data_IF_255767376205
#
_entry.id   IF_255767376205
#
_cell.length_a   1.000
_cell.length_b   1.000
_cell.length_c   1.000
_cell.angle_alpha   90.00
_cell.angle_beta   90.00
_cell.angle_gamma   90.00
#
_symmetry.space_group_name_H-M   'P 1'
#
loop_
_entity.id
_entity.type
_entity.pdbx_description
1 polymer ?
#
# COMPACT_ATOMS: atom_id res chain seq x y z
N UNK A 1 -17.36 0.76 -9.61
CA UNK A 1 -15.95 0.21 -9.96
C UNK A 1 -15.62 1.59 -11.28
N UNK A 2 -13.84 2.01 -10.69
CA UNK A 2 -14.05 3.33 -11.06
C UNK A 2 -13.00 2.86 -12.69
N UNK A 3 -13.25 3.35 -14.23
CA UNK A 3 -12.68 2.97 -14.81
C UNK A 3 -11.47 3.73 -15.05
N UNK A 4 -10.28 3.26 -16.03
CA UNK A 4 -9.04 3.39 -16.33
C UNK A 4 -8.86 3.36 -17.34
N UNK A 5 -7.71 4.27 -18.20
CA UNK A 5 -6.96 3.25 -19.20
C UNK A 5 -5.86 2.49 -18.58
N UNK A 6 -5.47 1.50 -19.34
CA UNK A 6 -3.71 1.08 -18.97
C UNK A 6 -2.83 1.94 -19.19
N UNK A 7 -1.77 2.19 -17.97
CA UNK A 7 -0.88 3.20 -17.75
C UNK A 7 -1.54 4.89 -17.43
N UNK A 8 -2.72 4.59 -16.98
CA UNK A 8 -2.94 6.27 -16.40
C UNK A 8 -2.57 6.16 -14.57
N UNK A 9 -2.24 7.59 -14.60
CA UNK A 9 -2.08 7.42 -13.28
C UNK A 9 -3.42 7.09 -11.75
N UNK A 10 -3.08 6.37 -11.22
CA UNK A 10 -4.40 6.06 -9.88
C UNK A 10 -3.55 7.27 -8.62
N UNK A 11 -4.86 7.94 -8.21
CA UNK A 11 -4.42 8.71 -7.09
C UNK A 11 -5.42 8.10 -5.86
N UNK A 12 -4.94 7.35 -5.13
CA UNK A 12 -5.54 6.99 -4.24
C UNK A 12 -4.96 8.02 -2.82
N UNK A 13 -6.10 8.14 -1.65
CA UNK A 13 -6.44 8.68 -0.16
C UNK A 13 -7.06 7.49 0.76
N UNK A 14 -6.19 7.36 2.14
CA UNK A 14 -6.90 7.03 2.67
C UNK A 14 -6.76 8.19 4.01
N UNK A 15 -7.87 8.28 5.06
CA UNK A 15 -7.98 8.91 5.54
C UNK A 15 -9.06 8.62 6.99
N UNK A 16 -8.16 8.76 8.32
CA UNK A 16 -8.60 8.28 9.40
C UNK A 16 -9.59 9.05 9.99
N UNK A 17 -10.84 9.20 9.86
CA UNK A 17 -11.77 10.03 11.05
C UNK A 17 -11.57 9.57 12.49
N UNK A 18 -10.77 10.46 13.35
CA UNK A 18 -10.96 10.44 14.52
C UNK A 18 -10.53 11.98 14.87
N UNK A 19 -10.69 11.92 16.32
CA UNK A 19 -10.57 13.54 16.90
C UNK A 19 -9.37 13.16 17.64
N UNK A 20 -8.41 12.01 17.78
CA UNK A 20 -7.02 12.34 18.48
C UNK A 20 -6.09 12.67 17.64
N UNK A 21 -5.40 14.20 17.28
CA UNK A 21 -4.40 14.51 16.51
C UNK A 21 -3.32 13.83 16.72
N UNK A 22 -3.02 12.68 17.93
CA UNK A 22 -1.62 12.05 17.95
C UNK A 22 -1.39 10.70 17.16
N UNK A 23 -2.71 10.35 15.92
CA UNK A 23 -2.63 9.45 15.31
C UNK A 23 -1.99 9.89 14.30
N UNK A 24 -0.84 8.82 13.33
CA UNK A 24 -0.24 8.43 12.34
C UNK A 24 -1.31 6.87 11.28
N UNK A 25 -1.37 7.52 10.34
CA UNK A 25 -1.81 6.89 9.30
C UNK A 25 -0.58 6.23 8.25
N UNK A 26 -0.18 4.78 8.64
CA UNK A 26 1.05 4.55 7.59
C UNK A 26 0.12 2.93 6.65
N UNK A 27 1.02 3.15 5.26
CA UNK A 27 0.11 1.91 4.20
C UNK A 27 1.74 1.47 4.51
N UNK A 28 0.93 0.25 5.02
CA UNK A 28 1.89 -0.61 5.34
C UNK A 28 1.52 -1.94 3.76
N UNK A 29 0.93 -2.04 3.55
CA UNK A 29 0.61 -3.46 1.89
C UNK A 29 -0.24 -3.30 1.47
N UNK A 30 -0.19 -2.78 0.13
CA UNK A 30 -1.49 -2.77 -0.81
C UNK A 30 -1.30 -3.88 -1.67
N UNK A 31 -2.43 -5.10 -1.94
CA UNK A 31 -1.71 -6.08 -2.84
C UNK A 31 -3.06 -5.54 -4.06
N UNK A 32 -3.01 -5.84 -5.34
CA UNK A 32 -3.60 -6.05 -6.43
C UNK A 32 -4.43 -7.75 -7.05
N UNK A 33 -5.30 -8.01 -7.21
CA UNK A 33 -5.44 -9.12 -7.58
C UNK A 33 -6.88 -9.05 -8.97
N UNK A 34 -7.09 -10.19 -9.59
CA UNK A 34 -7.79 -10.13 -10.79
C UNK A 34 -9.39 -10.34 -10.51
N UNK A 35 -9.55 -11.10 -8.80
CA UNK A 35 -10.67 -11.20 -8.39
C UNK A 35 -10.59 -10.39 -6.96
N UNK A 36 -12.16 -10.85 -6.49
CA UNK A 36 -12.02 -9.94 -5.33
C UNK A 36 -12.34 -10.80 -3.99
N UNK A 37 -12.04 -11.97 -4.21
CA UNK A 37 -11.55 -12.40 -2.88
C UNK A 37 -10.23 -13.46 -2.83
N UNK A 38 -9.29 -13.37 -3.81
CA UNK A 38 -8.01 -14.68 -3.71
C UNK A 38 -6.80 -13.48 -3.87
N UNK A 39 -6.37 -12.87 -3.23
CA UNK A 39 -5.30 -12.21 -2.83
C UNK A 39 -4.05 -12.70 -2.33
N UNK A 40 -3.53 -14.13 -2.83
CA UNK A 40 -2.80 -14.88 -2.45
C UNK A 40 -1.87 -15.68 -3.66
N UNK A 41 -3.18 -16.28 -4.67
CA UNK A 41 -2.55 -17.28 -5.82
C UNK A 41 -2.24 -16.45 -7.12
N UNK A 42 -3.05 -15.33 -7.21
CA UNK A 42 -2.51 -14.17 -8.72
C UNK A 42 -2.27 -12.91 -8.11
N UNK A 43 -1.51 -12.38 -7.77
CA UNK A 43 -1.29 -11.06 -6.86
C UNK A 43 -0.04 -10.11 -7.64
N UNK A 44 -0.68 -9.05 -7.62
CA UNK A 44 0.95 -7.55 -7.49
C UNK A 44 0.95 -7.27 -6.73
N UNK A 45 2.21 -7.17 -6.05
CA UNK A 45 2.12 -6.07 -4.77
C UNK A 45 2.47 -4.71 -5.10
N UNK A 46 1.70 -3.38 -4.89
CA UNK A 46 2.11 -2.11 -5.19
C UNK A 46 3.08 -1.99 -3.88
N UNK A 47 3.24 -2.13 -3.07
CA UNK A 47 3.37 -1.49 -1.51
C UNK A 47 3.19 -3.30 -0.71
N UNK A 48 4.66 -3.51 -0.15
CA UNK A 48 4.43 -4.83 1.23
C UNK A 48 5.53 -4.23 2.11
N UNK A 49 5.17 -4.32 3.83
CA UNK A 49 5.55 -4.79 4.56
C UNK A 49 6.31 -3.09 4.51
N UNK A 50 5.82 -1.95 3.93
CA UNK A 50 6.46 -0.44 3.47
C UNK A 50 7.43 -0.40 2.86
N UNK A 51 7.60 -1.55 2.25
CA UNK A 51 8.62 -1.30 0.75
C UNK A 51 7.46 -1.53 -0.10
N UNK A 52 8.25 -0.24 -1.30
CA UNK A 52 7.43 -0.04 -2.27
C UNK A 52 8.02 -0.90 -3.25
N UNK A 53 7.12 -2.06 -3.91
CA UNK A 53 7.37 -3.36 -4.84
C UNK A 53 7.05 -2.38 -5.88
N UNK A 54 5.74 -2.05 -6.42
CA UNK A 54 5.84 -0.88 -7.59
C UNK A 54 6.82 0.13 -8.18
N UNK A 55 6.92 0.08 -9.35
CA UNK A 55 8.30 0.98 -9.12
C UNK A 55 7.59 2.35 -9.81
N UNK A 56 5.85 2.83 -10.37
CA UNK A 56 5.87 3.70 -10.44
C UNK A 56 4.43 4.60 -8.81
N UNK A 57 5.11 3.92 -7.83
CA UNK A 57 4.13 4.21 -6.84
C UNK A 57 4.91 5.65 -6.39
N UNK A 58 3.97 6.72 -5.91
CA UNK A 58 4.79 7.61 -5.59
C UNK A 58 4.10 8.17 -4.22
N UNK A 59 4.68 9.01 -3.00
CA UNK A 59 3.95 9.50 -1.78
C UNK A 59 3.57 10.36 -2.62
N UNK A 60 2.50 11.38 -2.11
CA UNK A 60 2.07 12.79 -2.04
C UNK A 60 2.29 13.13 -0.74
N UNK A 61 2.54 14.73 -1.03
CA UNK A 61 2.03 15.54 0.45
C UNK A 61 0.48 15.38 1.22
N UNK A 62 0.50 15.45 2.58
CA UNK A 62 -0.44 15.05 3.17
C UNK A 62 -0.40 16.34 4.34
N UNK A 63 -1.98 16.60 4.77
CA UNK A 63 -1.40 18.12 5.19
C UNK A 63 -1.64 17.46 7.03
N UNK A 64 -2.10 16.29 6.63
CA UNK A 64 -2.67 15.52 8.00
C UNK A 64 -2.03 14.00 8.18
N UNK A 65 -1.04 13.63 9.53
CA UNK A 65 -0.61 12.63 9.65
C UNK A 65 -1.42 11.43 9.81
N UNK A 66 -2.82 11.68 10.29
CA UNK A 66 -3.72 10.60 10.29
C UNK A 66 -4.19 10.69 8.63
N UNK A 67 -3.40 11.03 7.12
CA UNK A 67 -4.24 11.04 5.67
C UNK A 67 -2.91 10.31 5.40
N UNK A 68 -2.97 9.64 4.47
CA UNK A 68 -1.80 8.76 3.23
C UNK A 68 -2.46 9.14 2.40
N UNK A 69 -1.98 9.63 1.35
CA UNK A 69 -1.90 9.95 -0.08
C UNK A 69 -0.88 9.10 -1.20
N UNK A 70 -0.77 8.26 -2.06
CA UNK A 70 -0.37 7.94 -2.94
C UNK A 70 -0.83 7.00 -4.33
N UNK A 71 -0.10 7.38 -5.33
CA UNK A 71 -0.25 7.04 -6.65
C UNK A 71 0.35 5.99 -7.01
N UNK A 72 -0.03 4.93 -8.47
CA UNK A 72 0.39 3.94 -9.02
C UNK A 72 -0.41 4.15 -10.28
N UNK A 73 0.24 3.44 -11.42
CA UNK A 73 -0.07 3.52 -12.72
C UNK A 73 -1.44 2.40 -13.14
N UNK A 74 -2.15 2.51 -13.64
CA UNK A 74 -3.33 1.63 -13.42
C UNK A 74 -2.56 0.45 -14.74
N UNK A 75 -2.88 -0.51 -14.28
CA UNK A 75 -2.11 -2.22 -14.80
C UNK A 75 -3.71 -3.07 -15.20
N UNK A 76 -3.33 -4.58 -16.05
CA UNK A 76 -4.37 -5.14 -16.06
C UNK A 76 -3.55 -6.47 -16.14
N UNK A 77 -4.50 -7.87 -15.23
CA UNK A 77 -3.53 -9.08 -15.53
C UNK A 77 -3.87 -9.69 -16.68
N UNK A 78 -2.85 -10.43 -17.52
CA UNK A 78 -3.15 -10.91 -18.65
C UNK A 78 -3.81 -11.89 -18.59
N UNK A 79 -4.70 -11.85 -19.62
CA UNK A 79 -5.02 -13.78 -19.32
C UNK A 79 -7.36 -13.74 -18.38
N UNK A 80 -6.78 -12.55 -17.57
CA UNK A 80 -7.80 -12.33 -17.23
C UNK A 80 -8.89 -11.58 -17.12
N UNK A 81 -10.28 -11.30 -16.43
CA UNK A 81 -11.02 -10.10 -16.36
C UNK A 81 -10.01 -8.47 -16.30
N UNK A 82 -10.71 -7.49 -16.58
CA UNK A 82 -9.77 -6.28 -17.21
C UNK A 82 -10.26 -5.51 -15.77
N UNK A 83 -11.03 -6.24 -14.76
CA UNK A 83 -10.93 -5.80 -13.41
C UNK A 83 -10.00 -6.11 -12.58
N UNK A 84 -9.34 -4.79 -11.52
CA UNK A 84 -8.47 -5.21 -10.92
C UNK A 84 -9.40 -4.69 -9.06
N UNK A 85 -9.32 -5.28 -8.68
CA UNK A 85 -9.22 -5.47 -7.26
C UNK A 85 -8.08 -5.28 -6.17
N UNK A 86 -8.17 -4.18 -5.10
CA UNK A 86 -7.30 -3.72 -4.21
C UNK A 86 -7.06 -3.79 -2.68
N UNK A 87 -6.26 -4.58 -2.23
CA UNK A 87 -6.66 -4.87 -0.75
C UNK A 87 -5.49 -4.06 -0.02
N UNK A 88 -5.74 -3.52 0.72
CA UNK A 88 -4.58 -2.41 1.29
C UNK A 88 -4.71 -2.51 3.26
N UNK A 89 -3.78 -3.18 3.50
CA UNK A 89 -3.87 -2.92 5.00
C UNK A 89 -2.64 -1.13 5.82
N UNK A 90 -3.74 -0.77 6.51
CA UNK A 90 -3.21 0.55 6.90
C UNK A 90 -2.92 0.79 8.36
N UNK A 91 -1.64 0.98 8.61
CA UNK A 91 -1.51 0.79 10.55
C UNK A 91 -1.80 1.68 10.76
N UNK A 92 -2.17 2.17 12.03
CA UNK A 92 -2.67 2.96 12.57
C UNK A 92 -1.34 3.45 14.23
N UNK A 93 -1.05 3.91 14.15
CA UNK A 93 0.18 4.67 15.16
C UNK A 93 -0.12 5.81 15.91
N UNK A 94 0.49 5.70 17.68
CA UNK A 94 0.84 6.69 17.81
C UNK A 94 2.19 7.77 17.33
N UNK A 95 1.75 9.20 17.15
CA UNK A 95 2.59 9.88 17.08
C UNK A 95 4.12 9.73 18.26
N UNK A 96 5.43 9.93 17.73
CA UNK A 96 6.42 10.11 18.34
C UNK A 96 6.50 8.51 19.15
N UNK A 97 5.65 7.32 18.45
CA UNK A 97 6.21 6.10 19.09
C UNK A 97 7.34 5.24 18.18
N UNK A 98 8.18 5.88 18.25
CA UNK A 98 9.46 5.67 17.58
C UNK A 98 10.05 3.95 17.22
N UNK A 99 8.99 3.04 17.97
CA UNK A 99 9.03 1.29 18.22
C UNK A 99 7.98 1.06 16.78
N UNK A 100 7.12 1.74 16.79
CA UNK A 100 5.58 1.54 15.93
C UNK A 100 5.90 1.07 14.68
N UNK A 101 4.95 -0.05 14.29
CA UNK A 101 5.07 -0.34 13.08
C UNK A 101 5.07 1.16 11.65
N UNK A 102 4.20 1.99 12.04
CA UNK A 102 5.12 3.54 11.05
C UNK A 102 6.00 3.74 11.18
N UNK A 103 6.73 4.13 12.15
CA UNK A 103 7.67 4.32 12.38
C UNK A 103 9.24 3.48 11.89
N UNK A 104 9.08 2.06 11.60
CA UNK A 104 9.82 0.75 11.16
C UNK A 104 10.11 1.18 9.59
N UNK A 105 8.69 1.79 8.78
CA UNK A 105 9.20 2.15 7.58
C UNK A 105 9.18 0.47 7.02
N UNK A 106 10.00 0.43 5.44
CA UNK A 106 10.26 -0.36 4.80
C UNK A 106 11.21 -1.80 5.65
N UNK A 107 10.10 -2.39 5.46
CA UNK A 107 10.68 -3.65 6.35
C UNK A 107 11.32 -4.98 5.45
N UNK A 108 12.76 -5.14 5.28
CA UNK A 108 12.57 -6.13 4.23
C UNK A 108 12.89 -7.32 4.93
N UNK A 109 12.51 -8.77 4.45
CA UNK A 109 13.16 -10.09 5.49
C UNK A 109 15.03 -9.86 5.43
N UNK A 110 16.02 -9.96 6.48
CA UNK A 110 16.82 -9.98 6.06
C UNK A 110 17.23 -11.67 5.59
N UNK A 111 18.10 -12.13 4.80
CA UNK A 111 18.47 -13.24 3.97
C UNK A 111 18.98 -13.81 5.16
N UNK A 112 18.79 -14.77 6.07
CA UNK A 112 19.21 -15.66 6.84
C UNK A 112 20.29 -16.06 6.44
N UNK A 113 21.98 -15.81 6.57
CA UNK A 113 22.86 -16.78 6.67
C UNK A 113 22.63 -17.55 6.78
N UNK A 114 22.74 -18.90 5.67
CA UNK A 114 23.11 -20.26 6.03
C UNK A 114 24.17 -20.72 6.65
N UNK A 115 24.44 -20.56 7.57
CA UNK A 115 26.03 -21.09 8.18
C UNK A 115 26.01 -22.43 7.61
N UNK A 116 27.35 -22.64 6.85
CA UNK A 116 27.88 -23.41 6.09
C UNK A 116 28.59 -24.42 7.32
#
# INVERSE_FOLDING_TARGET
PYYVDINQDLFLEAYLHNSDSNLVLFVDTCVASPTPHNFTTVTYDIIRNGCVRDSTYATYYSPYSHQVRFKFNAFQFIHYSPSVYLKCELAVCRTYDYSSRCYQGCITRSKREASS
#
